data_IF_222858935027
#
_entry.id   IF_222858935027
#
_cell.length_a   1.000
_cell.length_b   1.000
_cell.length_c   1.000
_cell.angle_alpha   90.00
_cell.angle_beta   90.00
_cell.angle_gamma   90.00
#
_symmetry.space_group_name_H-M   'P 1'
#
loop_
_entity.id
_entity.type
_entity.pdbx_description
1 polymer ?
#
# COMPACT_ATOMS: atom_id res chain seq x y z
N UNK A 1 18.27 -18.76 -15.09
CA UNK A 1 17.80 -17.53 -14.56
C UNK A 1 16.53 -17.36 -14.40
N UNK A 2 15.63 -17.35 -13.56
CA UNK A 2 14.15 -17.35 -14.25
C UNK A 2 13.28 -15.51 -14.68
N UNK A 3 13.31 -15.05 -16.08
CA UNK A 3 12.67 -14.14 -16.45
C UNK A 3 11.83 -13.68 -16.18
N UNK A 4 11.22 -13.08 -15.14
CA UNK A 4 9.86 -12.55 -15.02
C UNK A 4 9.54 -10.95 -15.55
N UNK A 5 8.65 -10.86 -16.87
CA UNK A 5 8.02 -10.11 -17.00
C UNK A 5 6.47 -9.26 -15.92
N UNK A 6 7.10 -8.07 -15.58
CA UNK A 6 6.29 -7.55 -14.70
C UNK A 6 5.03 -6.67 -15.06
N UNK A 7 3.72 -6.63 -15.40
CA UNK A 7 2.60 -6.17 -15.99
C UNK A 7 1.74 -5.29 -15.01
N UNK A 8 1.97 -4.08 -14.93
CA UNK A 8 2.09 -2.74 -14.12
C UNK A 8 1.11 -1.52 -14.54
N UNK A 9 0.06 -0.94 -13.83
CA UNK A 9 -0.69 0.06 -14.22
C UNK A 9 0.17 1.45 -14.44
N UNK A 10 1.18 1.37 -13.49
CA UNK A 10 2.56 2.58 -13.31
C UNK A 10 3.25 2.25 -12.72
N UNK A 11 4.30 2.59 -12.71
CA UNK A 11 6.19 2.46 -11.77
C UNK A 11 6.54 3.91 -11.65
N UNK A 12 7.72 3.77 -11.47
CA UNK A 12 8.69 4.94 -10.95
C UNK A 12 8.83 5.69 -12.14
N UNK A 13 8.86 7.07 -12.52
CA UNK A 13 9.21 8.30 -11.75
C UNK A 13 8.20 8.47 -10.76
N UNK A 14 7.15 7.95 -10.80
CA UNK A 14 5.86 8.26 -10.21
C UNK A 14 5.49 7.62 -8.61
N UNK A 15 5.63 8.45 -7.83
CA UNK A 15 5.76 8.44 -6.28
C UNK A 15 4.43 7.98 -5.70
N UNK A 16 3.67 6.74 -5.31
CA UNK A 16 2.52 6.09 -4.88
C UNK A 16 3.16 4.97 -4.47
N UNK A 17 2.48 4.57 -2.94
CA UNK A 17 2.58 3.32 -2.27
C UNK A 17 2.61 2.29 -3.66
N UNK A 18 1.65 2.25 -4.34
CA UNK A 18 1.89 1.23 -5.63
C UNK A 18 3.06 0.83 -6.01
N UNK A 19 3.85 1.95 -6.46
CA UNK A 19 5.57 2.03 -7.51
C UNK A 19 6.51 1.54 -6.00
N UNK A 20 6.30 2.00 -5.05
CA UNK A 20 6.98 1.82 -4.08
C UNK A 20 7.32 0.29 -3.99
N UNK A 21 6.19 -0.18 -3.33
CA UNK A 21 5.79 -1.95 -3.26
C UNK A 21 6.36 -2.74 -4.58
N UNK A 22 5.90 -2.16 -5.69
CA UNK A 22 6.91 -2.56 -7.40
C UNK A 22 8.04 -2.75 -7.14
N UNK A 23 8.99 -1.30 -6.68
CA UNK A 23 10.47 -1.39 -6.98
C UNK A 23 10.68 -1.81 -5.90
N UNK A 24 10.05 -2.36 -4.80
CA UNK A 24 10.84 -3.16 -3.11
C UNK A 24 10.79 -4.99 -4.11
N UNK A 25 9.77 -4.72 -4.72
CA UNK A 25 9.64 -6.46 -5.26
C UNK A 25 10.47 -6.55 -6.37
N UNK A 26 10.09 -5.90 -7.07
CA UNK A 26 11.71 -6.10 -8.05
C UNK A 26 12.95 -6.23 -7.77
N UNK A 27 13.42 -5.24 -7.21
CA UNK A 27 14.74 -5.31 -5.85
C UNK A 27 15.18 -6.39 -5.78
N UNK A 28 13.78 -7.17 -4.87
CA UNK A 28 13.90 -8.19 -4.01
C UNK A 28 14.65 -9.54 -4.97
N UNK A 29 13.47 -9.53 -5.92
CA UNK A 29 13.73 -10.37 -6.76
C UNK A 29 15.13 -10.65 -7.85
N UNK A 30 15.71 -9.39 -8.13
CA UNK A 30 17.10 -9.21 -8.48
C UNK A 30 17.97 -9.75 -7.96
N UNK A 31 17.65 -9.40 -6.24
CA UNK A 31 18.75 -10.03 -5.46
C UNK A 31 18.81 -11.49 -5.10
N UNK A 32 17.35 -11.92 -5.03
CA UNK A 32 17.64 -13.46 -5.32
C UNK A 32 17.89 -14.38 -6.57
N UNK A 33 18.30 -13.22 -7.60
CA UNK A 33 18.69 -14.36 -8.78
C UNK A 33 17.99 -14.18 -9.54
N UNK A 34 16.48 -13.27 -9.91
CA UNK A 34 15.59 -13.50 -10.94
C UNK A 34 16.10 -12.16 -11.82
N UNK A 35 15.58 -12.60 -13.21
CA UNK A 35 15.92 -11.39 -14.13
C UNK A 35 14.51 -11.16 -14.12
N UNK A 36 14.15 -9.48 -13.77
CA UNK A 36 13.22 -8.90 -14.03
C UNK A 36 13.23 -7.86 -14.84
N UNK A 37 11.59 -7.33 -15.39
CA UNK A 37 11.54 -6.13 -15.88
C UNK A 37 9.93 -5.73 -16.28
N UNK A 38 9.75 -4.75 -15.53
CA UNK A 38 8.57 -4.06 -16.23
C UNK A 38 7.94 -3.65 -17.45
N UNK A 39 6.34 -3.86 -17.33
CA UNK A 39 5.87 -3.34 -18.40
C UNK A 39 4.45 -2.35 -17.88
N UNK A 40 4.37 -1.25 -18.87
CA UNK A 40 3.58 0.00 -17.40
C UNK A 40 2.27 0.08 -18.73
N UNK A 41 1.03 0.43 -18.64
CA UNK A 41 0.13 0.32 -19.62
C UNK A 41 0.25 1.73 -19.65
N UNK A 42 -0.95 2.04 -20.83
CA UNK A 42 -1.26 3.37 -21.07
C UNK A 42 -1.82 4.37 -19.93
N UNK A 43 -1.98 4.20 -18.84
CA UNK A 43 -2.37 5.06 -17.64
C UNK A 43 -1.08 5.43 -16.92
N UNK A 44 0.07 4.97 -16.97
CA UNK A 44 1.15 5.64 -17.14
C UNK A 44 1.15 7.30 -17.24
N UNK A 45 1.18 8.02 -16.63
CA UNK A 45 0.93 9.67 -16.98
C UNK A 45 2.01 10.13 -17.89
N UNK A 46 3.55 10.08 -17.77
CA UNK A 46 4.37 10.83 -18.40
C UNK A 46 4.64 10.19 -20.00
N UNK A 47 4.69 10.49 -20.99
CA UNK A 47 5.29 10.45 -22.14
C UNK A 47 6.86 10.38 -22.06
N UNK A 48 7.17 9.42 -20.94
CA UNK A 48 8.93 9.46 -21.24
C UNK A 48 9.07 8.05 -22.47
N UNK A 49 10.35 8.40 -22.32
CA UNK A 49 11.01 7.51 -23.77
C UNK A 49 10.14 5.87 -23.56
N UNK A 50 10.07 4.79 -24.56
CA UNK A 50 9.77 3.70 -25.08
C UNK A 50 9.95 2.68 -23.83
N UNK A 51 11.53 2.82 -23.44
CA UNK A 51 12.16 2.30 -23.28
C UNK A 51 13.19 3.17 -21.42
N UNK A 52 12.70 2.96 -20.54
CA UNK A 52 13.32 3.60 -18.91
C UNK A 52 14.21 2.90 -18.07
N UNK A 53 15.12 3.16 -18.17
CA UNK A 53 15.92 2.46 -16.79
C UNK A 53 16.27 3.16 -15.76
N UNK A 54 15.72 3.33 -14.33
CA UNK A 54 15.36 3.86 -13.12
C UNK A 54 15.50 3.13 -11.95
N UNK A 55 16.61 3.60 -11.55
CA UNK A 55 17.25 2.64 -10.33
C UNK A 55 17.29 1.36 -10.52
N UNK A 56 17.99 1.31 -11.72
CA UNK A 56 18.59 -0.32 -12.17
C UNK A 56 17.64 -1.38 -12.05
N UNK A 57 16.01 -0.55 -12.68
CA UNK A 57 15.06 -1.35 -12.85
C UNK A 57 15.05 -1.12 -14.54
N UNK A 58 14.67 -2.07 -15.29
CA UNK A 58 13.83 -1.64 -16.81
C UNK A 58 12.64 -1.56 -17.03
N UNK A 59 12.19 -0.65 -17.44
CA UNK A 59 10.87 -0.50 -17.76
C UNK A 59 10.37 -0.14 -19.25
N UNK A 60 9.53 -0.83 -20.11
CA UNK A 60 9.12 -0.35 -21.04
C UNK A 60 7.85 0.23 -20.88
N UNK A 61 7.19 1.13 -22.00
CA UNK A 61 5.82 2.07 -22.09
C UNK A 61 5.26 1.92 -22.66
N UNK A 62 4.14 1.11 -22.86
CA UNK A 62 2.76 1.36 -23.19
C UNK A 62 2.22 2.63 -23.53
N UNK A 63 2.26 3.06 -24.67
CA UNK A 63 1.74 4.50 -24.62
C UNK A 63 0.26 4.59 -25.97
N UNK A 64 -0.82 5.62 -24.53
CA UNK A 64 -1.61 5.39 -25.76
C UNK A 64 -3.40 6.25 -24.83
N UNK A 65 -4.01 6.88 -25.19
CA UNK A 65 -5.10 7.30 -24.49
C UNK A 65 -6.50 6.69 -25.72
N UNK A 66 -7.08 6.21 -24.38
CA UNK A 66 -8.67 5.82 -25.42
C UNK A 66 -9.70 6.41 -24.72
N UNK A 67 -10.51 7.27 -25.72
CA UNK A 67 -11.91 7.70 -25.61
C UNK A 67 -12.55 7.03 -25.87
N UNK A 68 -13.84 6.91 -25.34
CA UNK A 68 -14.61 6.40 -25.88
C UNK A 68 -16.03 6.09 -24.31
N UNK A 69 -17.20 5.57 -24.88
CA UNK A 69 -18.26 5.30 -24.25
C UNK A 69 -17.61 4.24 -23.10
N UNK A 70 -18.19 3.92 -21.95
CA UNK A 70 -17.39 2.85 -20.68
C UNK A 70 -17.62 2.00 -21.51
N UNK A 71 -16.70 0.93 -21.15
CA UNK A 71 -16.66 -0.57 -21.37
C UNK A 71 -15.83 -0.65 -22.77
N UNK A 72 -16.04 0.48 -24.26
CA UNK A 72 -15.19 0.44 -25.12
C UNK A 72 -13.94 0.97 -25.10
N UNK A 73 -14.01 2.27 -24.32
CA UNK A 73 -12.25 2.19 -23.82
C UNK A 73 -11.51 1.78 -23.05
N UNK A 74 -12.38 1.33 -22.15
CA UNK A 74 -11.10 -0.10 -21.17
C UNK A 74 -11.31 -1.17 -22.02
N UNK A 75 -11.62 -1.55 -22.60
CA UNK A 75 -11.79 -2.60 -24.13
C UNK A 75 -10.79 -2.64 -24.78
N UNK A 76 -10.73 -1.53 -25.36
CA UNK A 76 -9.31 -0.63 -26.71
C UNK A 76 -8.10 -0.71 -25.94
N UNK A 77 -8.17 -0.19 -24.23
CA UNK A 77 -7.17 0.06 -23.50
C UNK A 77 -6.51 -1.77 -23.04
N UNK A 78 -7.62 -2.20 -22.97
CA UNK A 78 -6.75 -4.10 -22.34
C UNK A 78 -5.95 -4.20 -23.90
N UNK A 79 -6.31 -3.95 -25.05
CA UNK A 79 -6.06 -4.59 -26.30
C UNK A 79 -4.81 -4.13 -27.07
N UNK A 80 -4.84 -2.93 -26.41
CA UNK A 80 -3.51 -2.10 -27.02
C UNK A 80 -2.43 -2.57 -25.77
N UNK A 81 -2.47 -2.54 -24.38
CA UNK A 81 -1.54 -3.19 -23.71
C UNK A 81 -0.96 -4.28 -23.57
N UNK A 82 -2.37 -5.62 -24.01
CA UNK A 82 -1.78 -6.28 -24.85
C UNK A 82 -0.96 -6.61 -25.53
N UNK A 83 -1.62 -5.91 -26.68
CA UNK A 83 -0.32 -6.09 -27.51
C UNK A 83 1.04 -5.10 -27.58
N UNK A 84 1.14 -4.68 -26.74
CA UNK A 84 2.72 -4.12 -26.29
C UNK A 84 3.10 -5.13 -24.73
N UNK A 85 2.51 -5.78 -24.56
CA UNK A 85 2.76 -7.03 -23.89
C UNK A 85 3.26 -8.24 -24.26
N UNK A 86 2.86 -8.43 -25.52
CA UNK A 86 3.61 -9.30 -26.31
C UNK A 86 4.68 -9.29 -27.29
N UNK A 87 4.48 -7.52 -27.65
CA UNK A 87 5.88 -7.26 -27.85
C UNK A 87 7.10 -7.53 -27.66
N UNK A 88 6.79 -6.57 -26.27
CA UNK A 88 7.81 -6.72 -24.81
C UNK A 88 8.45 -8.45 -24.78
N UNK A 89 7.48 -9.24 -24.96
CA UNK A 89 7.55 -10.71 -24.46
C UNK A 89 7.99 -11.04 -25.70
N UNK A 90 8.30 -10.86 -26.80
CA UNK A 90 8.53 -11.86 -28.16
C UNK A 90 10.25 -11.56 -28.17
N UNK A 91 10.29 -10.27 -27.98
CA UNK A 91 11.86 -9.36 -27.91
C UNK A 91 12.47 -9.91 -26.79
N UNK A 92 12.05 -9.80 -25.49
CA UNK A 92 12.74 -10.03 -24.18
C UNK A 92 12.41 -11.82 -23.42
N UNK A 93 11.66 -12.78 -24.18
CA UNK A 93 11.39 -13.57 -23.87
C UNK A 93 11.26 -14.19 -22.36
N UNK A 94 10.56 -13.44 -21.70
CA UNK A 94 10.19 -14.23 -20.40
C UNK A 94 9.71 -15.53 -20.22
N UNK A 95 10.03 -16.46 -18.81
CA UNK A 95 9.30 -17.58 -18.36
C UNK A 95 7.85 -17.17 -18.03
N UNK A 96 7.93 -16.43 -17.32
CA UNK A 96 6.41 -16.32 -16.30
C UNK A 96 5.62 -14.56 -16.67
N UNK A 97 4.91 -14.36 -16.47
CA UNK A 97 4.09 -12.97 -16.41
C UNK A 97 3.50 -12.94 -15.29
N UNK A 98 3.75 -11.89 -14.84
CA UNK A 98 3.45 -11.38 -13.72
C UNK A 98 2.60 -9.82 -13.06
N UNK A 99 1.41 -10.04 -13.38
CA UNK A 99 0.48 -8.97 -14.09
C UNK A 99 -0.01 -8.58 -12.04
N UNK A 100 0.19 -7.54 -11.63
CA UNK A 100 -0.56 -6.72 -10.40
C UNK A 100 -1.34 -5.92 -10.77
N UNK A 101 -2.75 -5.84 -9.97
CA UNK A 101 -3.69 -4.75 -10.23
C UNK A 101 -3.62 -3.98 -10.52
N UNK A 102 -4.82 -3.14 -10.96
CA UNK A 102 -6.00 -3.31 -11.47
C UNK A 102 -6.23 -4.78 -12.22
N UNK A 103 -7.72 -5.21 -12.32
CA UNK A 103 -8.54 -6.16 -13.33
C UNK A 103 -8.05 -5.48 -14.68
N UNK A 104 -7.76 -4.16 -15.03
CA UNK A 104 -7.85 -4.06 -16.55
C UNK A 104 -5.96 -4.45 -16.86
N UNK A 105 -5.14 -4.03 -16.10
CA UNK A 105 -3.63 -4.83 -16.07
C UNK A 105 -3.62 -6.50 -16.25
N UNK A 106 -4.03 -6.88 -15.29
CA UNK A 106 -4.97 -8.59 -14.90
C UNK A 106 -5.25 -8.69 -16.52
N UNK A 107 -6.17 -8.50 -16.94
CA UNK A 107 -6.89 -8.98 -18.24
C UNK A 107 -5.80 -9.21 -19.33
N UNK A 108 -5.38 -7.26 -19.78
CA UNK A 108 -4.46 -7.45 -20.33
C UNK A 108 -2.87 -8.52 -20.18
N UNK A 109 -2.50 -8.91 -18.99
CA UNK A 109 -1.73 -9.78 -18.92
C UNK A 109 -1.86 -11.35 -19.08
N UNK A 110 -3.24 -11.55 -18.72
CA UNK A 110 -3.95 -12.83 -18.81
C UNK A 110 -4.18 -13.56 -20.56
N UNK A 111 -4.93 -12.52 -21.02
CA UNK A 111 -4.84 -12.15 -23.00
C UNK A 111 -3.72 -12.74 -23.35
N UNK A 112 -2.57 -11.95 -22.85
CA UNK A 112 -1.28 -11.81 -23.34
C UNK A 112 -0.47 -13.31 -23.00
N UNK A 113 -0.26 -13.92 -21.91
CA UNK A 113 -0.24 -15.00 -21.46
C UNK A 113 -0.94 -16.33 -22.41
N UNK A 114 -2.29 -16.29 -22.60
CA UNK A 114 -2.97 -17.54 -22.86
C UNK A 114 -2.17 -17.54 -24.79
N UNK A 115 -1.89 -16.26 -25.21
CA UNK A 115 -1.54 -16.04 -26.42
C UNK A 115 0.09 -16.75 -26.92
N UNK A 116 0.75 -16.16 -25.69
CA UNK A 116 2.27 -16.71 -25.95
C UNK A 116 1.77 -18.06 -25.21
N UNK A 117 1.34 -19.10 -24.65
CA UNK A 117 1.37 -20.07 -23.94
C UNK A 117 2.61 -20.25 -22.88
N UNK A 118 2.43 -18.87 -22.40
CA UNK A 118 3.41 -18.56 -20.81
C UNK A 118 2.63 -19.20 -19.34
N UNK A 119 3.07 -19.22 -18.54
CA UNK A 119 2.36 -19.06 -16.93
C UNK A 119 2.33 -17.96 -16.71
N UNK A 120 0.79 -17.17 -15.98
CA UNK A 120 0.35 -16.64 -15.45
C UNK A 120 0.20 -15.94 -14.25
N UNK A 121 0.78 -15.27 -13.41
CA UNK A 121 0.32 -14.86 -12.15
C UNK A 121 0.19 -13.49 -11.59
N UNK A 122 -1.25 -13.38 -10.92
CA UNK A 122 -1.50 -12.31 -10.76
C UNK A 122 -1.69 -11.83 -9.08
N UNK A 123 -1.08 -10.74 -9.35
CA UNK A 123 -1.16 -9.99 -7.63
C UNK A 123 -2.30 -8.88 -7.54
N UNK A 124 -3.20 -9.21 -6.27
CA UNK A 124 -4.07 -8.31 -5.95
C UNK A 124 -3.78 -7.43 -4.60
N UNK A 125 -3.20 -5.85 -5.21
CA UNK A 125 -3.12 -5.28 -4.41
C UNK A 125 -4.43 -4.68 -3.16
N UNK A 126 -5.61 -4.28 -3.97
CA UNK A 126 -6.96 -3.90 -3.33
C UNK A 126 -7.84 -4.32 -4.49
N UNK A 127 -9.18 -4.60 -4.39
CA UNK A 127 -9.90 -4.40 -5.23
C UNK A 127 -10.08 -3.05 -5.15
N UNK A 128 -10.25 -2.75 -6.72
CA UNK A 128 -10.59 -1.40 -7.10
C UNK A 128 -12.16 -0.60 -7.16
N UNK A 129 -12.93 -2.15 -6.80
CA UNK A 129 -14.03 -1.37 -6.92
C UNK A 129 -14.51 -1.25 -5.47
N UNK A 130 -13.59 -1.10 -4.70
CA UNK A 130 -13.76 -1.04 -2.90
C UNK A 130 -12.72 0.01 -3.00
N UNK A 131 -11.55 0.19 -3.55
CA UNK A 131 -11.09 1.56 -3.71
C UNK A 131 -11.53 2.73 -4.55
N UNK A 132 -12.18 2.57 -5.25
CA UNK A 132 -13.39 3.44 -5.81
C UNK A 132 -14.46 4.02 -5.34
N UNK A 133 -15.04 3.28 -4.36
CA UNK A 133 -15.51 3.34 -3.05
C UNK A 133 -14.70 4.33 -2.19
N UNK A 134 -14.03 4.30 -1.59
CA UNK A 134 -13.12 4.79 -0.47
C UNK A 134 -12.51 5.93 -0.89
N UNK A 135 -12.31 5.99 -2.12
CA UNK A 135 -11.89 7.31 -2.77
C UNK A 135 -13.31 8.27 -3.18
N UNK A 136 -13.91 8.09 -2.71
CA UNK A 136 -15.22 9.02 -3.29
C UNK A 136 -15.85 9.17 -4.49
N UNK A 137 -15.38 8.16 -5.60
CA UNK A 137 -15.47 8.27 -7.28
C UNK A 137 -16.18 6.97 -6.98
N UNK A 138 -17.05 5.92 -6.29
CA UNK A 138 -17.52 5.16 -7.07
C UNK A 138 -18.40 4.72 -5.64
N UNK A 139 -19.25 4.10 -5.81
CA UNK A 139 -20.73 3.72 -5.31
C UNK A 139 -20.40 2.27 -5.02
N UNK A 140 -20.83 1.07 -4.15
CA UNK A 140 -21.34 0.03 -3.76
C UNK A 140 -22.38 -0.22 -4.30
N UNK A 141 -22.18 -1.59 -4.84
CA UNK A 141 -23.58 -2.18 -5.76
C UNK A 141 -23.66 -1.48 -6.80
N UNK A 142 -23.32 -0.30 -7.09
CA UNK A 142 -23.32 0.28 -8.51
C UNK A 142 -23.24 -0.63 -9.68
N UNK A 143 -23.67 -0.32 -11.03
CA UNK A 143 -23.03 -1.33 -12.21
C UNK A 143 -21.68 -1.54 -12.52
N UNK A 144 -20.96 -0.09 -12.85
CA UNK A 144 -19.65 0.41 -12.49
C UNK A 144 -18.90 -1.07 -11.33
N UNK A 145 -19.16 -0.93 -10.38
CA UNK A 145 -19.01 -1.22 -9.11
C UNK A 145 -19.00 -2.80 -9.66
N UNK A 146 -20.27 -3.66 -9.60
CA UNK A 146 -20.38 -5.03 -10.38
C UNK A 146 -19.68 -5.49 -11.54
N UNK A 147 -19.21 -4.50 -12.33
CA UNK A 147 -18.81 -4.84 -13.69
C UNK A 147 -17.22 -4.82 -12.91
N UNK A 148 -16.29 -4.09 -12.35
CA UNK A 148 -15.15 -3.95 -11.87
C UNK A 148 -15.03 -5.47 -11.49
N UNK A 149 -15.78 -5.60 -10.28
CA UNK A 149 -15.40 -6.97 -9.55
C UNK A 149 -15.33 -8.04 -10.13
N UNK A 150 -16.42 -8.29 -11.83
CA UNK A 150 -16.88 -9.85 -12.43
C UNK A 150 -15.13 -9.82 -12.95
N UNK A 151 -14.99 -8.10 -13.44
CA UNK A 151 -13.75 -8.05 -14.43
C UNK A 151 -12.32 -9.04 -13.23
N UNK A 152 -12.55 -8.62 -12.44
CA UNK A 152 -11.43 -9.06 -11.48
C UNK A 152 -11.48 -10.26 -11.12
N UNK A 153 -12.70 -10.99 -10.86
CA UNK A 153 -13.01 -12.34 -10.68
C UNK A 153 -12.56 -13.59 -11.81
N UNK A 154 -12.76 -12.65 -13.35
CA UNK A 154 -12.39 -13.33 -14.19
C UNK A 154 -10.82 -13.72 -14.48
N UNK A 155 -9.91 -12.43 -14.14
CA UNK A 155 -8.57 -12.50 -14.03
C UNK A 155 -8.34 -13.51 -12.94
N UNK A 156 -9.09 -13.74 -11.88
CA UNK A 156 -8.49 -14.48 -10.41
C UNK A 156 -8.69 -16.19 -11.31
N UNK A 157 -9.89 -16.22 -12.04
CA UNK A 157 -10.44 -17.89 -12.22
C UNK A 157 -9.74 -17.91 -13.17
N UNK A 158 -8.74 -17.03 -13.88
CA UNK A 158 -7.75 -17.68 -15.52
C UNK A 158 -6.86 -17.72 -15.11
N UNK A 159 -6.15 -17.15 -13.68
CA UNK A 159 -4.36 -17.23 -13.65
C UNK A 159 -4.37 -18.41 -12.91
N UNK A 160 -2.95 -18.70 -13.32
CA UNK A 160 -2.75 -20.27 -12.73
C UNK A 160 -2.23 -20.22 -11.16
N UNK A 161 -1.61 -18.62 -10.68
CA UNK A 161 -1.84 -18.84 -9.55
C UNK A 161 -1.96 -17.13 -9.25
N UNK A 162 -2.76 -16.90 -8.21
CA UNK A 162 -2.84 -15.87 -7.58
C UNK A 162 -2.09 -15.17 -6.49
N UNK A 163 -1.93 -14.30 -6.06
CA UNK A 163 -1.01 -13.81 -4.94
C UNK A 163 -2.24 -12.74 -4.48
N UNK A 164 -2.23 -12.40 -2.89
CA UNK A 164 -3.14 -11.53 -2.61
C UNK A 164 -1.83 -10.83 -0.96
N UNK A 165 -1.78 -9.23 -1.21
CA UNK A 165 -1.44 -8.52 -0.05
C UNK A 165 -1.55 -8.91 1.56
N UNK A 166 -2.44 -9.50 1.75
CA UNK A 166 -3.17 -10.13 3.21
C UNK A 166 -4.09 -10.94 2.59
N UNK A 167 -4.64 -11.10 4.18
CA UNK A 167 -5.70 -12.26 4.39
C UNK A 167 -7.28 -12.03 4.53
N UNK A 168 -7.21 -10.71 4.45
CA UNK A 168 -8.75 -10.54 4.40
C UNK A 168 -8.56 -10.41 3.14
N UNK A 169 -8.01 -10.15 2.12
CA UNK A 169 -8.50 -10.09 -0.24
C UNK A 169 -8.27 -11.43 -0.09
N UNK A 170 -7.80 -12.59 0.26
CA UNK A 170 -7.08 -13.67 0.43
C UNK A 170 -8.76 -14.07 0.73
N UNK A 171 -9.48 -13.84 1.82
CA UNK A 171 -10.33 -14.74 2.23
C UNK A 171 -11.86 -14.40 1.50
N UNK A 172 -12.08 -12.90 1.20
CA UNK A 172 -12.73 -12.52 0.12
C UNK A 172 -13.21 -12.86 -0.78
N UNK A 173 -12.10 -13.14 -1.71
CA UNK A 173 -12.09 -13.93 -3.04
C UNK A 173 -12.30 -15.62 -2.84
N UNK A 174 -12.02 -16.53 -1.51
CA UNK A 174 -12.48 -17.66 -1.22
C UNK A 174 -14.04 -17.63 -1.14
N UNK A 175 -14.61 -16.36 -0.76
CA UNK A 175 -15.78 -16.58 -0.05
C UNK A 175 -17.00 -16.10 -1.42
N UNK A 176 -15.87 -15.40 -2.15
CA UNK A 176 -16.25 -15.23 -3.67
C UNK A 176 -16.61 -16.69 -4.60
N UNK A 177 -16.05 -17.85 -4.32
CA UNK A 177 -15.76 -18.98 -4.41
C UNK A 177 -14.76 -19.40 -5.20
N UNK A 178 -13.60 -18.53 -5.14
CA UNK A 178 -12.17 -18.93 -6.20
C UNK A 178 -12.04 -19.89 -4.67
N UNK A 179 -10.34 -21.06 -5.35
CA UNK A 179 -9.94 -22.04 -4.91
C UNK A 179 -8.51 -20.97 -4.12
N UNK A 180 -8.95 -21.38 -2.67
CA UNK A 180 -8.13 -21.04 -1.92
C UNK A 180 -6.67 -21.92 -2.28
N UNK A 181 -6.35 -22.52 -2.53
CA UNK A 181 -5.43 -23.50 -2.56
C UNK A 181 -4.38 -22.49 -3.57
N UNK A 182 -5.10 -21.83 -4.58
CA UNK A 182 -4.16 -20.94 -5.33
C UNK A 182 -3.83 -19.68 -5.03
N UNK A 183 -4.34 -19.55 -4.08
CA UNK A 183 -4.03 -17.65 -3.42
C UNK A 183 -3.10 -17.80 -2.22
N UNK A 184 -2.24 -17.43 -2.84
CA UNK A 184 -0.85 -17.26 -2.29
C UNK A 184 -0.81 -16.25 -1.32
N UNK A 185 -0.33 -15.49 -0.45
CA UNK A 185 -0.16 -14.24 0.62
C UNK A 185 1.34 -13.93 0.43
N UNK A 186 1.50 -12.78 -0.30
CA UNK A 186 2.34 -12.11 -0.37
C UNK A 186 1.99 -10.28 0.58
N UNK A 187 2.90 -10.54 1.75
CA UNK A 187 2.34 -9.37 2.56
C UNK A 187 3.25 -8.28 1.86
N UNK A 188 2.97 -7.11 2.70
CA UNK A 188 2.98 -5.45 2.53
C UNK A 188 4.58 -5.71 3.25
N UNK A 189 5.81 -5.64 2.72
CA UNK A 189 7.28 -5.33 3.43
C UNK A 189 7.45 -4.25 3.25
N UNK A 190 8.22 -4.14 4.33
CA UNK A 190 9.62 -3.18 4.32
C UNK A 190 11.25 -3.86 3.95
N UNK A 191 11.74 -3.06 3.51
CA UNK A 191 13.47 -2.80 3.81
C UNK A 191 13.72 -2.50 5.11
N UNK A 192 14.20 -3.32 5.99
CA UNK A 192 14.72 -3.42 7.18
C UNK A 192 16.50 -2.78 6.84
N UNK A 193 17.00 -3.17 6.08
CA UNK A 193 18.40 -2.21 5.74
C UNK A 193 18.00 -0.76 5.56
N UNK A 194 17.00 -0.22 5.40
CA UNK A 194 16.74 1.57 4.93
C UNK A 194 16.49 1.67 6.67
N UNK A 195 15.89 0.85 7.44
CA UNK A 195 15.25 1.75 8.26
C UNK A 195 16.37 1.17 9.76
N UNK A 196 17.36 1.84 10.29
CA UNK A 196 18.27 1.90 11.55
C UNK A 196 17.51 2.28 12.71
N UNK A 197 18.53 2.31 13.61
CA UNK A 197 17.49 3.36 14.74
C UNK A 197 17.12 4.26 14.89
N UNK A 198 16.54 4.81 15.27
CA UNK A 198 15.42 6.08 15.64
C UNK A 198 16.32 6.82 15.84
N UNK A 199 16.68 8.33 14.46
CA UNK A 199 17.35 9.22 14.60
C UNK A 199 16.49 10.08 16.45
N UNK A 200 17.72 10.70 16.51
CA UNK A 200 17.15 11.13 18.02
C UNK A 200 16.17 12.60 17.67
N UNK A 201 15.91 13.09 18.47
CA UNK A 201 14.60 14.28 18.23
C UNK A 201 15.09 15.52 17.75
N UNK A 202 14.80 15.94 16.74
CA UNK A 202 15.14 16.95 15.88
C UNK A 202 14.87 18.73 16.87
N UNK A 203 15.35 18.88 17.33
CA UNK A 203 15.21 20.26 18.49
C UNK A 203 14.87 21.64 17.37
N UNK A 204 16.27 21.57 16.56
CA UNK A 204 16.13 22.72 15.79
C UNK A 204 14.53 22.41 14.56
N UNK A 205 14.17 21.27 14.42
CA UNK A 205 12.96 21.60 13.61
C UNK A 205 11.50 21.80 14.57
N UNK A 206 11.45 21.31 15.63
CA UNK A 206 10.96 21.07 16.66
C UNK A 206 10.48 22.32 17.02
N UNK A 207 11.37 23.37 17.57
CA UNK A 207 11.33 24.74 17.49
C UNK A 207 11.10 25.89 16.46
N UNK A 208 11.50 25.44 15.02
CA UNK A 208 10.84 25.98 13.37
C UNK A 208 9.37 26.16 13.83
N UNK A 209 8.77 24.56 13.86
CA UNK A 209 7.47 23.99 14.17
C UNK A 209 6.74 24.07 15.29
N UNK A 210 6.79 25.19 16.18
CA UNK A 210 6.53 25.31 17.63
C UNK A 210 5.97 24.23 17.89
N UNK A 211 6.72 22.70 17.85
CA UNK A 211 6.20 21.58 18.61
C UNK A 211 7.12 21.81 20.15
N UNK A 212 6.06 21.62 20.91
CA UNK A 212 7.01 21.88 22.76
C UNK A 212 7.27 20.37 22.99
N UNK A 213 7.13 20.69 24.26
CA UNK A 213 7.98 19.33 24.80
C UNK A 213 6.41 18.37 25.32
N UNK A 214 5.48 18.74 25.27
CA UNK A 214 4.16 17.92 25.29
C UNK A 214 3.92 16.72 24.53
N UNK A 215 3.31 15.71 24.38
CA UNK A 215 3.08 14.04 23.70
C UNK A 215 2.45 14.54 21.99
N UNK A 216 3.21 14.27 21.23
CA UNK A 216 3.12 14.54 19.58
C UNK A 216 2.70 13.32 19.05
N UNK A 217 1.15 13.60 19.00
CA UNK A 217 0.89 12.50 18.04
C UNK A 217 0.56 13.38 17.03
N UNK A 218 0.99 12.62 15.43
CA UNK A 218 1.42 12.37 14.06
C UNK A 218 0.81 11.51 13.40
N UNK A 219 0.55 11.74 12.57
CA UNK A 219 0.57 11.10 10.86
C UNK A 219 1.40 11.66 9.79
N UNK A 220 2.27 10.87 9.24
CA UNK A 220 2.92 10.96 7.75
C UNK A 220 2.09 10.21 6.80
N UNK A 221 1.82 10.91 5.30
CA UNK A 221 1.77 10.26 4.33
C UNK A 221 0.58 11.16 3.58
N UNK A 222 -0.36 10.54 2.68
CA UNK A 222 -1.19 11.09 1.86
C UNK A 222 -2.40 11.21 2.22
N UNK A 223 -3.12 12.24 2.60
CA UNK A 223 -4.21 12.55 3.14
C UNK A 223 -5.78 12.32 2.40
N UNK A 224 -6.14 11.32 2.50
CA UNK A 224 -7.26 10.46 2.02
C UNK A 224 -8.75 10.63 3.24
N UNK A 225 -9.84 10.45 2.13
CA UNK A 225 -10.66 10.21 3.53
C UNK A 225 -10.75 9.14 4.47
N UNK A 226 -10.41 8.03 3.85
CA UNK A 226 -10.40 7.05 4.41
C UNK A 226 -9.37 6.94 5.80
N UNK A 227 -8.48 8.19 5.63
CA UNK A 227 -7.37 8.04 6.45
C UNK A 227 -7.84 8.26 7.58
N UNK A 228 -8.80 9.20 7.83
CA UNK A 228 -9.81 9.01 8.89
C UNK A 228 -9.09 10.73 9.62
N UNK A 229 -8.49 11.19 8.85
CA UNK A 229 -7.68 12.30 9.56
C UNK A 229 -8.80 13.36 10.25
N UNK A 230 -9.78 13.55 10.20
CA UNK A 230 -11.12 14.00 10.59
C UNK A 230 -11.19 13.87 11.77
N UNK A 231 -10.99 12.78 11.90
CA UNK A 231 -11.46 12.22 13.43
C UNK A 231 -10.53 12.45 14.15
N UNK A 232 -9.03 12.25 13.82
CA UNK A 232 -7.68 12.59 14.49
C UNK A 232 -7.58 14.17 14.83
N UNK A 233 -8.24 14.99 14.37
CA UNK A 233 -8.68 16.57 14.11
C UNK A 233 -9.68 16.79 15.39
N UNK A 234 -10.89 16.20 15.19
CA UNK A 234 -11.86 16.22 16.24
C UNK A 234 -11.38 15.61 17.36
N UNK A 235 -10.62 14.74 17.63
CA UNK A 235 -10.04 13.87 19.13
C UNK A 235 -9.37 14.96 20.41
N UNK A 236 -8.73 15.57 19.07
CA UNK A 236 -7.09 16.53 19.56
C UNK A 236 -7.90 17.39 21.42
N UNK A 237 -9.00 17.96 21.58
CA UNK A 237 -9.61 19.06 21.78
C UNK A 237 -9.97 18.33 23.20
N UNK A 238 -10.35 16.88 23.25
CA UNK A 238 -11.01 15.87 24.15
C UNK A 238 -9.07 15.25 24.76
N UNK A 239 -8.29 15.08 23.97
CA UNK A 239 -6.96 14.54 24.61
C UNK A 239 -6.15 15.73 25.22
N UNK A 240 -6.57 16.99 24.66
CA UNK A 240 -5.97 17.93 25.70
C UNK A 240 -6.45 18.22 27.00
N UNK A 241 -7.64 17.66 27.15
CA UNK A 241 -8.10 17.69 28.45
C UNK A 241 -7.47 16.80 29.69
N UNK A 242 -6.82 16.09 29.24
CA UNK A 242 -5.58 15.19 30.18
C UNK A 242 -3.97 15.64 30.13
N UNK A 243 -4.35 16.04 28.60
CA UNK A 243 -2.75 16.03 28.46
C UNK A 243 -3.08 17.61 27.08
N UNK A 244 -2.97 18.75 28.50
CA UNK A 244 -3.24 19.93 27.78
C UNK A 244 -2.09 20.51 27.20
N UNK A 245 -0.80 19.76 26.95
CA UNK A 245 0.50 20.72 26.10
C UNK A 245 0.36 19.16 24.77
N UNK A 246 -0.14 18.63 24.74
CA UNK A 246 -0.43 17.29 23.34
C UNK A 246 -1.07 18.01 21.97
N UNK A 247 0.01 17.84 21.24
CA UNK A 247 0.17 18.27 19.93
C UNK A 247 -0.59 17.44 18.67
N UNK A 248 -0.55 17.75 17.54
CA UNK A 248 -1.08 16.91 16.77
C UNK A 248 -0.49 17.40 15.47
N UNK A 249 0.57 16.70 14.49
CA UNK A 249 1.93 16.81 13.85
C UNK A 249 0.99 16.20 12.49
N UNK A 250 0.68 16.94 11.32
CA UNK A 250 0.27 16.33 9.78
C UNK A 250 0.82 16.61 8.97
N UNK A 251 2.19 15.61 8.30
CA UNK A 251 3.40 15.40 7.38
C UNK A 251 2.62 15.19 6.16
N UNK A 252 2.49 16.23 5.20
CA UNK A 252 1.71 15.42 3.83
C UNK A 252 1.37 16.65 3.50
N UNK A 253 0.33 15.79 2.32
CA UNK A 253 -0.87 16.88 2.02
C UNK A 253 -1.53 15.37 0.67
N UNK A 254 -2.76 16.17 0.41
CA UNK A 254 -3.85 15.11 -0.92
C UNK A 254 -4.88 16.00 -0.88
N UNK A 255 -6.41 15.06 -1.57
CA UNK A 255 -7.22 15.43 -1.39
C UNK A 255 -8.23 16.77 0.05
N UNK A 256 -7.93 15.68 0.96
CA UNK A 256 -8.26 16.33 2.38
C UNK A 256 -8.33 17.42 2.80
N UNK A 257 -6.76 18.19 2.09
CA UNK A 257 -5.97 18.81 2.69
C UNK A 257 -6.59 20.09 3.45
N UNK A 258 -7.71 20.67 2.60
CA UNK A 258 -8.04 21.93 2.46
C UNK A 258 -8.93 22.17 3.44
N UNK A 259 -9.86 20.80 3.48
CA UNK A 259 -10.90 20.62 4.69
C UNK A 259 -10.08 20.45 5.97
N UNK A 260 -9.51 19.20 6.28
CA UNK A 260 -8.48 19.55 7.80
C UNK A 260 -8.27 20.94 7.73
N UNK A 261 -7.38 21.62 7.52
CA UNK A 261 -7.46 22.65 7.51
C UNK A 261 -8.28 23.61 7.97
N UNK A 262 -9.54 23.44 7.45
CA UNK A 262 -10.54 24.11 7.62
C UNK A 262 -11.32 24.03 9.01
N UNK A 263 -11.19 22.77 9.34
CA UNK A 263 -11.60 21.67 10.31
C UNK A 263 -10.67 21.93 11.42
N UNK A 264 -9.53 21.98 11.74
CA UNK A 264 -8.02 22.33 12.63
C UNK A 264 -8.55 23.96 12.51
N UNK A 265 -8.70 24.91 11.96
CA UNK A 265 -9.11 26.67 12.15
C UNK A 265 -10.37 26.75 13.28
N UNK A 266 -11.55 25.68 12.56
CA UNK A 266 -12.19 26.04 13.39
C UNK A 266 -12.51 24.95 15.22
N UNK A 267 -11.27 24.53 15.23
CA UNK A 267 -11.63 23.17 16.62
C UNK A 267 -10.71 24.49 17.97
N UNK A 268 -11.29 24.37 18.58
CA UNK A 268 -10.78 25.03 20.19
C UNK A 268 -9.29 24.32 20.22
N UNK A 269 -8.83 23.92 19.80
CA UNK A 269 -7.30 23.59 20.14
C UNK A 269 -6.48 23.38 18.80
N UNK A 270 -6.93 24.25 17.67
CA UNK A 270 -6.22 24.46 16.00
C UNK A 270 -5.03 24.83 16.62
N UNK A 271 -5.05 25.97 17.32
CA UNK A 271 -3.36 26.28 17.87
C UNK A 271 -2.12 24.75 17.89
N UNK A 272 -2.66 23.93 18.34
CA UNK A 272 -2.27 22.59 18.29
C UNK A 272 -1.78 21.86 17.11
N UNK A 273 -2.51 22.50 16.45
CA UNK A 273 -2.46 21.51 15.11
C UNK A 273 -1.14 21.94 13.79
N UNK A 274 -0.29 21.19 14.16
CA UNK A 274 0.81 22.11 12.66
C UNK A 274 0.50 20.85 11.72
N UNK A 275 0.62 21.91 10.29
CA UNK A 275 0.73 21.25 9.01
C UNK A 275 1.62 21.58 8.62
N UNK A 276 2.52 20.60 7.69
CA UNK A 276 3.79 21.02 7.23
C UNK A 276 3.99 21.02 5.34
N UNK A 277 2.64 20.27 5.00
CA UNK A 277 2.51 20.18 3.78
C UNK A 277 3.57 18.96 3.33
N UNK A 278 3.55 18.73 2.35
CA UNK A 278 4.59 17.59 1.37
C UNK A 278 6.09 17.68 1.75
N UNK A 279 6.91 17.12 2.30
CA UNK A 279 7.92 17.32 2.53
C UNK A 279 8.93 16.31 1.73
N UNK A 280 10.50 16.44 1.49
CA UNK A 280 11.49 15.48 0.45
C UNK A 280 11.69 13.93 1.24
N UNK A 281 11.12 13.13 0.62
CA UNK A 281 11.59 11.64 0.82
C UNK A 281 12.66 11.72 2.16
N UNK A 282 13.86 12.25 1.37
CA UNK A 282 15.09 12.17 2.20
C UNK A 282 14.75 13.29 3.67
N UNK A 283 13.90 13.67 3.92
CA UNK A 283 14.00 14.18 5.37
C UNK A 283 12.78 13.99 6.13
N UNK A 284 12.12 12.97 5.69
CA UNK A 284 11.39 12.48 6.19
C UNK A 284 11.42 11.77 7.63
N UNK A 285 12.53 11.59 8.24
CA UNK A 285 13.13 10.55 8.93
C UNK A 285 13.37 11.93 10.43
N UNK A 286 13.39 12.99 9.76
CA UNK A 286 13.42 14.33 11.04
C UNK A 286 12.16 14.67 11.28
N UNK A 287 10.91 14.35 10.49
CA UNK A 287 9.30 14.41 11.29
C UNK A 287 9.26 13.43 11.73
N UNK A 288 9.60 11.92 11.68
CA UNK A 288 9.66 11.01 12.43
C UNK A 288 9.74 11.27 13.77
N UNK A 289 11.16 11.64 13.71
CA UNK A 289 12.17 12.09 15.21
C UNK A 289 10.60 12.76 16.13
N UNK A 290 9.83 13.85 16.22
CA UNK A 290 9.41 14.81 16.49
C UNK A 290 7.87 13.91 16.89
N UNK A 291 7.24 12.89 16.47
CA UNK A 291 6.04 12.12 17.07
C UNK A 291 6.43 10.78 17.66
N UNK A 292 6.01 11.09 18.70
CA UNK A 292 5.51 9.93 20.17
C UNK A 292 5.21 8.98 19.68
N UNK A 293 3.58 9.36 19.32
CA UNK A 293 2.79 8.22 18.72
C UNK A 293 2.42 8.57 17.17
N UNK A 294 2.19 7.37 16.19
CA UNK A 294 1.80 7.70 14.95
C UNK A 294 0.81 7.11 14.83
N UNK A 295 -0.44 7.99 14.44
CA UNK A 295 -1.95 7.87 14.79
C UNK A 295 -2.45 7.34 13.07
N UNK A 296 -2.60 6.37 12.98
CA UNK A 296 -3.60 5.74 11.71
C UNK A 296 -4.86 5.52 11.82
N UNK A 297 -5.96 6.58 11.85
CA UNK A 297 -7.27 6.74 12.16
C UNK A 297 -8.17 5.69 11.43
N UNK A 298 -8.14 5.23 10.32
CA UNK A 298 -9.00 4.68 9.25
C UNK A 298 -9.90 4.60 9.50
N UNK A 299 -10.97 4.82 9.18
CA UNK A 299 -12.37 5.00 8.88
C UNK A 299 -13.06 3.16 8.31
N UNK A 300 -14.38 3.10 9.21
CA UNK A 300 -14.25 1.65 9.02
C UNK A 300 -14.89 1.63 7.36
N UNK A 301 -14.77 0.75 6.85
CA UNK A 301 -15.29 0.47 5.33
C UNK A 301 -14.75 -0.78 5.09
N UNK A 302 -15.40 -1.29 3.81
CA UNK A 302 -14.85 -2.61 3.12
C UNK A 302 -13.11 -2.08 2.32
N UNK A 303 -12.70 -1.51 2.38
CA UNK A 303 -11.25 -0.83 1.80
C UNK A 303 -10.53 -1.27 2.68
N UNK A 304 -10.35 -0.64 4.19
CA UNK A 304 -9.72 -0.36 5.39
C UNK A 304 -9.93 -1.56 5.80
N UNK A 305 -10.86 -2.41 6.11
CA UNK A 305 -11.36 -3.49 6.39
C UNK A 305 -10.57 -5.09 5.41
N UNK A 306 -10.15 -4.92 4.19
CA UNK A 306 -9.66 -6.00 3.63
C UNK A 306 -8.25 -5.76 3.44
N UNK A 307 -7.81 -4.36 3.35
CA UNK A 307 -6.35 -4.28 2.95
C UNK A 307 -5.36 -3.48 3.85
N UNK A 308 -4.08 -4.06 3.34
CA UNK A 308 -3.06 -3.99 5.14
C UNK A 308 -2.47 -2.99 4.43
N UNK A 309 -2.69 -1.30 4.98
CA UNK A 309 -1.36 -0.69 4.60
C UNK A 309 -0.01 -0.48 5.04
N UNK A 310 1.04 0.23 4.70
CA UNK A 310 2.54 0.22 4.52
C UNK A 310 2.77 1.14 5.68
N UNK A 311 1.87 2.05 5.63
CA UNK A 311 2.32 3.20 7.20
C UNK A 311 3.18 2.46 8.13
N UNK A 312 1.90 1.79 9.02
CA UNK A 312 2.20 1.17 10.45
C UNK A 312 3.72 0.21 10.19
N UNK A 313 3.92 -0.57 9.30
CA UNK A 313 5.25 -1.08 9.07
C UNK A 313 6.09 -0.79 9.18
N UNK A 314 6.56 0.61 8.57
CA UNK A 314 7.59 1.69 7.99
C UNK A 314 7.49 1.91 9.38
N UNK A 315 6.63 2.28 10.02
CA UNK A 315 6.52 3.08 11.51
C UNK A 315 7.61 1.93 12.67
N UNK A 316 6.93 0.67 12.60
CA UNK A 316 7.59 -0.11 13.41
C UNK A 316 8.77 -1.18 13.02
N UNK A 317 8.50 -0.81 11.88
CA UNK A 317 10.34 -0.99 11.59
C UNK A 317 11.19 -0.08 11.98
N UNK A 318 10.89 1.30 12.16
CA UNK A 318 12.10 2.19 12.76
C UNK A 318 11.70 2.79 14.38
N UNK A 319 11.36 1.70 14.94
CA UNK A 319 10.74 1.04 16.11
C UNK A 319 9.83 2.62 16.87
N UNK A 320 8.93 2.93 15.92
CA UNK A 320 8.18 3.73 16.28
C UNK A 320 7.17 3.20 16.91
N UNK A 321 6.37 4.10 18.00
CA UNK A 321 5.00 3.72 18.61
C UNK A 321 3.55 4.27 17.58
N UNK A 322 2.82 2.87 17.10
CA UNK A 322 2.30 2.91 16.47
C UNK A 322 0.43 3.03 17.70
N UNK A 323 -0.35 3.17 17.07
CA UNK A 323 -1.60 3.66 17.55
C UNK A 323 -2.85 3.64 16.33
N UNK A 324 -3.84 2.65 15.90
CA UNK A 324 -4.97 2.61 14.69
C UNK A 324 -5.94 2.18 15.04
N UNK A 325 -6.64 2.56 14.44
CA UNK A 325 -8.54 2.42 14.17
C UNK A 325 -8.79 0.33 13.63
N UNK A 326 -9.30 0.42 14.97
CA UNK A 326 -9.59 -1.73 15.45
C UNK A 326 -10.30 -1.74 13.80
N UNK A 327 -9.53 -1.85 12.47
CA UNK A 327 -10.23 -1.87 11.00
C UNK A 327 -9.23 -3.29 10.81
N UNK A 328 -9.84 -4.17 10.31
CA UNK A 328 -9.29 -5.17 9.53
C UNK A 328 -7.89 -5.42 9.18
N UNK A 329 -7.87 -4.74 8.40
CA UNK A 329 -6.89 -4.27 7.51
C UNK A 329 -5.53 -4.17 8.71
N UNK A 330 -5.66 -3.43 10.04
CA UNK A 330 -4.79 -2.87 11.02
C UNK A 330 -4.83 -4.00 11.98
N UNK A 331 -6.20 -4.89 12.55
CA UNK A 331 -5.59 -6.01 12.87
C UNK A 331 -4.84 -6.97 12.02
N UNK A 332 -4.45 -7.07 11.14
CA UNK A 332 -3.60 -8.13 10.43
C UNK A 332 -2.03 -7.70 10.80
N UNK A 333 -1.89 -5.90 11.31
CA UNK A 333 -0.48 -6.15 11.42
C UNK A 333 -0.54 -5.57 12.95
N UNK A 334 -1.27 -5.63 13.55
CA UNK A 334 -0.94 -5.18 14.71
C UNK A 334 -1.37 -5.60 16.07
N UNK A 335 -1.15 -6.22 17.20
CA UNK A 335 -1.39 -7.19 17.95
C UNK A 335 -1.49 -5.90 19.36
N UNK A 336 -2.63 -5.95 19.41
CA UNK A 336 -3.25 -4.55 20.21
C UNK A 336 -2.38 -4.60 21.73
N UNK A 337 -1.89 -3.86 22.54
CA UNK A 337 -1.22 -3.48 23.48
C UNK A 337 0.51 -4.34 23.75
N UNK A 338 0.57 -4.97 22.45
CA UNK A 338 2.13 -5.82 22.38
C UNK A 338 2.79 -5.34 21.38
N UNK A 339 2.16 -4.91 19.82
CA UNK A 339 3.32 -4.50 18.97
C UNK A 339 2.39 -2.94 18.82
N UNK A 340 1.46 -2.11 19.09
CA UNK A 340 1.03 -1.30 19.29
C UNK A 340 -0.67 -0.73 19.77
N UNK A 341 -1.17 -0.47 20.04
CA UNK A 341 -2.66 0.38 20.00
C UNK A 341 -3.38 0.32 18.98
N UNK A 342 -4.67 -0.79 19.38
CA UNK A 342 -5.92 -0.48 18.35
C UNK A 342 -7.24 0.56 19.13
N UNK A 343 -7.42 1.06 18.59
CA UNK A 343 -9.14 2.04 19.12
C UNK A 343 -9.95 1.88 17.76
N UNK A 344 -11.10 1.91 18.94
CA UNK A 344 -12.32 1.79 17.87
C UNK A 344 -12.04 2.71 16.65
N UNK A 345 -12.76 2.53 15.59
CA UNK A 345 -12.87 3.41 14.19
C UNK A 345 -14.08 4.04 14.57
N UNK A 346 -14.26 5.59 13.76
CA UNK A 346 -15.35 6.48 13.26
C UNK A 346 -15.70 7.26 14.91
N UNK A 347 -15.19 6.99 16.04
CA UNK A 347 -15.33 7.37 17.59
C UNK A 347 -14.27 8.49 17.59
N UNK A 348 -14.46 9.95 17.32
CA UNK A 348 -12.83 10.62 18.01
C UNK A 348 -13.06 10.72 19.77
N UNK A 349 -14.08 10.30 20.04
CA UNK A 349 -14.29 10.42 21.73
C UNK A 349 -13.33 9.63 22.30
N UNK A 350 -13.49 8.32 22.10
CA UNK A 350 -13.26 7.26 22.38
C UNK A 350 -11.66 7.03 21.66
N UNK A 351 -11.15 7.51 20.48
CA UNK A 351 -9.90 7.38 20.09
C UNK A 351 -9.24 8.42 21.08
N UNK A 352 -9.32 9.57 21.43
CA UNK A 352 -9.06 10.59 22.30
C UNK A 352 -8.86 9.88 24.04
N UNK A 353 -9.84 9.14 24.40
CA UNK A 353 -9.66 8.40 25.55
C UNK A 353 -8.64 7.58 25.48
N UNK A 354 -8.63 6.52 24.26
CA UNK A 354 -7.63 5.29 24.66
C UNK A 354 -5.99 5.96 24.34
N UNK A 355 -6.18 7.28 23.47
CA UNK A 355 -5.11 7.48 22.89
C UNK A 355 -4.32 8.11 24.35
N UNK A 356 -5.12 9.06 25.29
CA UNK A 356 -4.56 9.23 26.45
C UNK A 356 -4.14 8.45 27.46
N UNK A 357 -5.19 7.36 27.41
CA UNK A 357 -4.76 5.90 28.71
C UNK A 357 -3.43 5.53 28.17
N UNK A 358 -3.07 5.50 26.69
CA UNK A 358 -1.92 5.18 26.28
C UNK A 358 -0.32 5.83 25.62
N UNK A 359 -0.89 7.32 26.44
CA UNK A 359 0.26 8.29 26.71
C UNK A 359 0.88 8.14 28.32
N UNK A 360 -0.85 8.31 28.70
CA UNK A 360 -0.16 7.69 30.44
C UNK A 360 0.56 6.27 30.81
N UNK A 361 1.02 5.60 30.17
CA UNK A 361 1.19 3.86 29.98
C UNK A 361 2.79 4.17 28.99
N UNK A 362 3.12 5.05 28.91
CA UNK A 362 4.83 5.39 28.09
C UNK A 362 5.38 4.31 28.91
N UNK A 363 5.52 4.20 29.90
CA UNK A 363 6.52 3.04 30.13
C UNK A 363 6.79 1.88 29.66
N UNK A 364 6.06 1.48 29.43
CA UNK A 364 6.01 0.14 28.07
C UNK A 364 6.37 0.13 27.00
N UNK A 365 6.24 1.49 26.30
CA UNK A 365 6.48 1.86 25.08
C UNK A 365 8.03 1.12 24.40
N UNK A 366 8.91 1.52 25.37
CA UNK A 366 10.30 0.32 25.16
C UNK A 366 10.31 -1.06 24.61
N UNK A 367 9.71 -2.15 25.56
CA UNK A 367 9.12 -3.06 25.17
C UNK A 367 8.86 -3.60 23.56
N UNK A 368 7.11 -2.63 23.59
CA UNK A 368 6.36 -2.62 22.88
C UNK A 368 6.96 -1.84 21.01
N UNK A 369 7.93 -0.96 21.27
CA UNK A 369 8.81 -1.05 19.90
C UNK A 369 9.71 -2.01 19.37
N UNK A 370 10.02 -2.71 20.34
CA UNK A 370 11.39 -3.91 20.17
C UNK A 370 10.21 -4.90 19.60
N UNK A 371 9.03 -5.22 20.47
CA UNK A 371 7.87 -6.36 19.79
C UNK A 371 7.29 -5.78 17.75
N UNK A 372 7.01 -4.52 18.10
CA UNK A 372 6.55 -4.41 16.51
C UNK A 372 7.63 -4.41 15.77
N UNK A 373 8.97 -4.30 16.01
CA UNK A 373 10.44 -4.46 14.85
C UNK A 373 10.28 -5.74 14.71
N UNK A 374 10.42 -6.27 15.68
CA UNK A 374 10.46 -7.83 15.84
C UNK A 374 9.59 -8.54 14.90
N UNK A 375 7.97 -8.51 14.73
CA UNK A 375 7.11 -8.84 14.07
C UNK A 375 7.46 -8.19 12.75
N UNK A 376 7.73 -7.13 12.60
CA UNK A 376 7.86 -7.06 10.79
C UNK A 376 9.20 -7.42 10.47
N UNK A 377 10.24 -7.76 10.85
CA UNK A 377 11.42 -8.45 10.85
C UNK A 377 11.15 -10.09 10.80
N UNK A 378 9.56 -10.46 11.19
CA UNK A 378 9.69 -12.20 11.10
C UNK A 378 8.34 -12.15 9.78
N UNK A 379 7.81 -10.96 9.75
CA UNK A 379 6.71 -11.25 8.43
C UNK A 379 6.52 -10.36 7.37
N UNK A 380 7.32 -9.02 7.78
CA UNK A 380 6.81 -8.20 6.68
C UNK A 380 8.14 -7.97 6.00
N UNK A 381 9.57 -8.79 5.65
CA UNK A 381 10.50 -8.44 5.59
C UNK A 381 10.33 -8.90 3.92
N UNK A 382 11.03 -8.20 2.51
CA UNK A 382 11.36 -8.33 1.10
C UNK A 382 11.69 -9.49 1.12
N UNK A 383 12.83 -9.66 1.84
CA UNK A 383 13.62 -10.82 1.29
C UNK A 383 12.94 -11.90 1.77
N UNK A 384 12.56 -12.06 2.76
CA UNK A 384 11.21 -13.21 2.95
C UNK A 384 10.10 -13.32 2.14
N UNK A 385 9.40 -12.38 1.44
CA UNK A 385 8.45 -12.16 0.46
C UNK A 385 8.95 -13.29 -0.64
N UNK A 386 10.10 -12.89 -1.08
CA UNK A 386 10.52 -13.05 -2.56
C UNK A 386 10.62 -14.31 -3.03
N UNK A 387 10.76 -15.01 -1.84
CA UNK A 387 10.84 -17.06 -1.65
C UNK A 387 9.81 -17.28 -1.90
N UNK A 388 8.63 -16.88 -1.73
CA UNK A 388 7.14 -17.08 -2.12
C UNK A 388 6.77 -16.81 -3.49
N UNK A 389 7.24 -16.19 -4.37
CA UNK A 389 7.13 -16.03 -5.67
C UNK A 389 8.59 -16.97 -6.40
N UNK A 390 9.31 -17.20 -5.42
CA UNK A 390 10.15 -17.96 -6.39
C UNK A 390 9.88 -19.67 -6.60
N UNK A 391 9.49 -19.75 -5.37
CA UNK A 391 8.73 -21.08 -5.03
C UNK A 391 7.27 -21.23 -6.40
N UNK A 392 6.76 -20.44 -6.42
CA UNK A 392 5.81 -20.46 -7.24
C UNK A 392 6.15 -20.16 -9.02
N UNK A 393 6.94 -19.60 -9.51
CA UNK A 393 7.54 -19.17 -10.68
C UNK A 393 7.80 -20.86 -10.70
N UNK A 394 8.61 -21.84 -9.96
CA UNK A 394 9.65 -22.71 -10.47
C UNK A 394 8.70 -24.03 -10.49
N UNK A 395 7.44 -23.97 -9.72
CA UNK A 395 6.38 -24.83 -9.95
C UNK A 395 5.87 -24.53 -11.44
N UNK A 396 5.71 -23.50 -11.69
CA UNK A 396 4.77 -23.54 -12.61
C UNK A 396 5.65 -23.53 -14.38
N UNK A 397 6.61 -23.21 -14.20
CA UNK A 397 8.37 -23.43 -15.02
C UNK A 397 8.37 -25.29 -15.36
N UNK A 398 8.30 -25.70 -13.91
CA UNK A 398 8.54 -27.30 -13.92
C UNK A 398 7.48 -28.13 -14.82
N UNK A 399 6.08 -27.82 -14.43
CA UNK A 399 5.28 -28.65 -14.84
C UNK A 399 4.84 -28.07 -16.15
N UNK A 400 4.78 -27.13 -17.08
CA UNK A 400 4.90 -27.26 -18.28
C UNK A 400 6.03 -27.74 -19.02
N UNK A 401 7.47 -28.71 -18.94
CA UNK A 401 8.53 -29.06 -18.99
C UNK A 401 8.10 -30.73 -19.20
N UNK A 402 6.85 -30.77 -18.56
CA UNK A 402 6.60 -32.51 -18.30
C UNK A 402 5.18 -32.78 -19.55
N UNK A 403 4.52 -31.97 -20.30
CA UNK A 403 3.77 -31.82 -21.11
C UNK A 403 4.05 -32.48 -22.79
N UNK A 404 5.50 -32.07 -22.44
CA UNK A 404 6.28 -32.59 -24.32
C UNK A 404 7.67 -33.41 -23.96
N UNK A 405 7.08 -34.76 -23.45
CA UNK A 405 7.31 -35.77 -23.62
C UNK A 405 6.65 -37.29 -24.36
#
# INVERSE_FOLDING_TARGET
>A
MTRVLHILDHSLPLHSGYTFRTRAILKSQQAAGLTVRGVTGPRHADAGPEIEEIDGLTFDRVAGRFAGPPGLSEWREIEAFREGIEGVARQWQPEVLHAHSPALCGMAGLRAAKRLGLPFVYEIRAFWEDAAVGNGTGREGSLKYRLTRALENRVVAGADAVFTICKGLRDDLVARGHDGERIGLSPNGVDLALFGDPVARDDALAHELGIGAGPVVGFIGSFYDYEGLDDLVAALPALRQRHPHAQLLLVGGGPMEEALRAQAAASPAGDAIVFTGRVPHAEVERYYSLIDVLAYPRKHSRLTDLVTPLKPLEAMAQRRIVAASDVGGHRELITDGQTGLLFPPDDPMRMAASLADFIDRRDSWPTMREAGRAHVAAHHDWARNVQRYQRVYQDLIGHDGSAVA
#
